data_IF_990583236689
#
_entry.id   IF_990583236689
#
_cell.length_a   1.000
_cell.length_b   1.000
_cell.length_c   1.000
_cell.angle_alpha   90.00
_cell.angle_beta   90.00
_cell.angle_gamma   90.00
#
_symmetry.space_group_name_H-M   'P 1'
#
loop_
_entity.id
_entity.type
_entity.pdbx_description
1 polymer ?
#
# COMPACT_ATOMS: atom_id res chain seq x y z
N UNK A 1 48.82 9.11 42.04
CA UNK A 1 48.65 9.10 40.95
C UNK A 1 48.39 10.02 39.87
N UNK A 2 49.68 10.58 39.42
CA UNK A 2 49.09 12.67 38.69
C UNK A 2 48.89 11.97 37.40
N UNK A 3 47.55 12.17 36.96
CA UNK A 3 47.24 12.29 35.69
C UNK A 3 47.20 13.40 35.00
N UNK A 4 48.51 13.38 34.44
CA UNK A 4 48.65 14.79 33.82
C UNK A 4 47.65 15.90 33.13
N UNK A 5 47.74 16.80 33.34
CA UNK A 5 46.47 17.83 32.81
C UNK A 5 45.87 17.67 31.14
N UNK A 6 47.37 17.41 30.62
CA UNK A 6 47.12 17.35 28.73
C UNK A 6 46.30 16.09 28.86
N UNK A 7 46.11 15.20 29.24
CA UNK A 7 45.85 14.46 29.08
C UNK A 7 44.16 13.91 29.36
N UNK A 8 43.80 15.20 30.69
CA UNK A 8 42.55 15.26 30.75
C UNK A 8 41.83 16.67 29.39
N UNK A 9 42.67 17.58 29.26
CA UNK A 9 42.48 18.23 28.27
C UNK A 9 41.85 17.53 26.54
N UNK A 10 42.58 16.74 26.43
CA UNK A 10 42.80 15.85 25.14
C UNK A 10 41.63 14.87 25.24
N UNK A 11 41.63 14.42 26.53
CA UNK A 11 40.00 13.68 26.17
C UNK A 11 38.74 14.28 26.49
N UNK A 12 38.94 15.36 26.67
CA UNK A 12 37.66 16.32 27.26
C UNK A 12 37.09 16.77 25.26
N UNK A 13 38.43 16.90 24.47
CA UNK A 13 38.46 18.03 22.89
C UNK A 13 37.47 16.77 22.62
N UNK A 14 38.24 15.08 23.01
CA UNK A 14 37.90 14.22 21.58
C UNK A 14 36.23 13.64 22.16
N UNK A 15 36.13 13.92 23.11
CA UNK A 15 34.54 13.76 23.80
C UNK A 15 33.70 14.75 22.97
N UNK A 16 34.27 15.73 22.93
CA UNK A 16 33.38 16.90 22.49
C UNK A 16 33.16 17.09 21.06
N UNK A 17 33.99 16.55 19.85
CA UNK A 17 34.33 16.44 18.91
C UNK A 17 33.43 15.46 18.52
N UNK A 18 33.36 14.17 19.23
CA UNK A 18 32.37 12.80 18.97
C UNK A 18 30.98 13.30 19.27
N UNK A 19 30.50 14.05 20.58
CA UNK A 19 29.37 14.22 20.97
C UNK A 19 28.74 15.23 19.36
N UNK A 20 29.71 16.36 19.15
CA UNK A 20 29.37 17.02 17.84
C UNK A 20 29.17 16.39 16.82
N UNK A 21 29.94 15.22 15.88
CA UNK A 21 29.59 14.38 15.26
C UNK A 21 28.00 13.61 15.18
N UNK A 22 28.26 12.68 16.21
CA UNK A 22 26.80 12.46 16.84
C UNK A 22 25.49 13.05 16.83
N UNK A 23 25.86 14.22 17.20
CA UNK A 23 24.55 15.77 17.31
C UNK A 23 24.87 15.89 15.65
N UNK A 24 25.45 16.10 15.35
CA UNK A 24 25.12 16.38 13.48
C UNK A 24 24.59 14.79 12.86
N UNK A 25 25.24 14.02 13.09
CA UNK A 25 24.27 13.03 12.66
C UNK A 25 23.58 12.42 12.60
N UNK A 26 22.48 12.67 14.05
CA UNK A 26 21.32 12.59 14.65
C UNK A 26 20.62 13.86 13.75
N UNK A 27 21.17 15.20 14.10
CA UNK A 27 20.50 16.08 13.26
C UNK A 27 19.98 16.05 11.59
N UNK A 28 21.63 15.94 10.89
CA UNK A 28 20.99 15.47 9.80
C UNK A 28 20.13 14.05 9.33
N UNK A 29 20.25 13.10 10.24
CA UNK A 29 19.56 11.76 10.07
C UNK A 29 17.81 12.25 10.59
N UNK A 30 17.86 13.13 11.54
CA UNK A 30 16.12 13.14 12.09
C UNK A 30 15.55 14.01 11.01
N UNK A 31 15.96 14.92 10.48
CA UNK A 31 15.39 15.58 8.96
C UNK A 31 15.00 14.69 7.89
N UNK A 32 15.94 14.21 7.22
CA UNK A 32 15.83 13.03 6.55
C UNK A 32 14.54 11.97 6.83
N UNK A 33 14.49 11.68 8.17
CA UNK A 33 13.43 10.61 8.82
C UNK A 33 12.21 11.38 9.16
N UNK A 34 12.01 12.39 9.24
CA UNK A 34 10.89 13.37 9.53
C UNK A 34 10.00 13.39 8.07
N UNK A 35 11.17 13.69 7.27
CA UNK A 35 10.68 14.14 5.72
C UNK A 35 10.02 12.79 4.38
N UNK A 36 10.87 11.77 5.37
CA UNK A 36 10.83 10.23 4.71
C UNK A 36 9.43 9.80 5.46
N UNK A 37 9.46 10.02 6.75
CA UNK A 37 7.73 9.85 7.54
C UNK A 37 6.84 10.70 7.32
N UNK A 38 6.49 11.71 6.79
CA UNK A 38 5.84 12.45 6.57
C UNK A 38 5.20 11.80 4.90
N UNK A 39 6.09 11.65 4.13
CA UNK A 39 5.76 11.46 2.94
C UNK A 39 4.89 9.55 3.07
N UNK A 40 5.77 8.98 3.78
CA UNK A 40 5.45 7.57 4.40
C UNK A 40 3.76 7.15 4.70
N UNK A 41 3.53 8.55 5.93
CA UNK A 41 2.27 8.57 6.41
C UNK A 41 0.94 9.32 5.40
N UNK A 42 1.16 9.88 4.61
CA UNK A 42 0.31 10.11 3.40
C UNK A 42 0.26 9.19 2.46
N UNK A 43 1.29 8.70 2.45
CA UNK A 43 1.38 7.01 1.45
C UNK A 43 0.44 5.93 1.92
N UNK A 44 0.67 5.88 3.56
CA UNK A 44 -0.16 5.07 4.57
C UNK A 44 -1.49 5.09 4.55
N UNK A 45 -2.16 6.91 4.62
CA UNK A 45 -3.58 7.03 4.60
C UNK A 45 -4.26 6.48 3.57
N UNK A 46 -3.76 6.71 1.90
CA UNK A 46 -4.53 6.20 1.07
C UNK A 46 -4.48 4.78 0.97
N UNK A 47 -3.39 3.96 1.11
CA UNK A 47 -3.25 2.66 1.14
C UNK A 47 -4.67 1.99 2.58
N UNK A 48 -4.18 2.57 3.26
CA UNK A 48 -5.04 1.81 4.99
C UNK A 48 -6.72 2.05 4.02
N UNK A 49 -6.97 2.99 3.46
CA UNK A 49 -8.70 2.76 2.95
C UNK A 49 -8.87 1.41 2.16
N UNK A 50 -7.98 1.29 1.22
CA UNK A 50 -7.85 0.34 0.10
C UNK A 50 -7.51 -1.30 0.92
N UNK A 51 -7.00 -1.20 2.06
CA UNK A 51 -6.60 -2.06 3.16
C UNK A 51 -7.33 -2.36 4.26
N UNK A 52 -8.56 -1.64 4.40
CA UNK A 52 -8.70 -1.47 5.79
C UNK A 52 -9.78 -2.68 5.77
N UNK A 53 -10.55 -3.54 5.19
CA UNK A 53 -10.99 -4.67 4.97
C UNK A 53 -9.99 -5.86 5.58
N UNK A 54 -9.10 -5.90 5.06
CA UNK A 54 -7.77 -6.83 5.33
C UNK A 54 -7.44 -6.58 6.39
N UNK A 55 -7.17 -5.40 6.99
CA UNK A 55 -6.73 -5.07 8.44
C UNK A 55 -7.74 -5.65 9.06
N UNK A 56 -9.19 -5.12 9.35
CA UNK A 56 -10.03 -5.65 10.25
C UNK A 56 -10.09 -7.15 10.24
N UNK A 57 -10.09 -7.68 9.16
CA UNK A 57 -10.52 -9.19 9.27
C UNK A 57 -9.27 -10.02 9.71
N UNK A 58 -7.92 -9.55 9.51
CA UNK A 58 -7.09 -9.37 9.99
C UNK A 58 -7.14 -10.26 11.74
N UNK A 59 -7.38 -8.61 12.32
CA UNK A 59 -7.63 -8.05 13.61
C UNK A 59 -8.68 -9.50 14.06
N UNK A 60 -10.14 -9.12 13.71
CA UNK A 60 -10.73 -10.18 13.88
C UNK A 60 -10.64 -11.69 14.02
N UNK A 61 -10.02 -12.20 13.33
CA UNK A 61 -8.91 -13.59 12.99
C UNK A 61 -8.80 -13.85 14.21
N UNK A 62 -7.42 -12.92 13.99
CA UNK A 62 -6.62 -13.01 15.48
C UNK A 62 -7.51 -13.50 16.52
N UNK A 63 -8.29 -12.31 17.23
CA UNK A 63 -9.12 -12.19 18.21
C UNK A 63 -9.67 -13.76 18.24
N UNK A 64 -10.78 -14.25 17.50
CA UNK A 64 -11.81 -14.94 17.51
C UNK A 64 -10.76 -16.26 16.85
N UNK A 65 -9.66 -16.72 17.07
CA UNK A 65 -8.74 -17.44 17.14
C UNK A 65 -7.78 -17.97 18.73
N UNK A 66 -7.54 -16.40 19.43
CA UNK A 66 -7.25 -16.78 20.89
C UNK A 66 -8.59 -17.00 21.36
N UNK A 67 -9.76 -16.41 21.62
CA UNK A 67 -10.92 -16.80 21.76
C UNK A 67 -11.95 -17.98 21.65
N UNK A 68 -11.28 -18.90 20.76
CA UNK A 68 -11.83 -19.26 19.80
C UNK A 68 -13.19 -20.77 20.57
N UNK A 69 -12.84 -21.25 22.05
CA UNK A 69 -13.46 -21.88 23.00
C UNK A 69 -14.70 -20.57 23.31
N UNK A 70 -14.76 -19.54 23.19
CA UNK A 70 -15.59 -18.99 23.72
C UNK A 70 -16.54 -18.14 22.91
N UNK A 71 -16.18 -18.15 21.48
CA UNK A 71 -16.75 -17.31 20.87
C UNK A 71 -17.29 -18.75 19.93
N UNK A 72 -17.07 -19.70 19.81
CA UNK A 72 -17.96 -21.12 19.71
C UNK A 72 -19.06 -21.38 20.22
N UNK A 73 -19.15 -20.69 21.49
CA UNK A 73 -19.90 -21.23 22.39
C UNK A 73 -21.46 -20.38 22.43
N UNK A 74 -22.20 -20.57 20.88
CA UNK A 74 -23.16 -20.11 20.48
C UNK A 74 -24.53 -20.42 21.20
N UNK A 75 -24.92 -19.80 21.84
CA UNK A 75 -25.98 -19.74 22.89
C UNK A 75 -26.84 -19.03 22.33
N UNK A 76 -27.90 -18.87 21.38
CA UNK A 76 -28.69 -18.41 20.46
C UNK A 76 -30.25 -17.85 21.70
N UNK A 77 -30.00 -17.93 22.96
CA UNK A 77 -31.35 -17.52 23.55
C UNK A 77 -31.13 -17.06 24.84
N UNK A 78 -30.44 -17.50 25.74
CA UNK A 78 -30.05 -16.93 27.42
C UNK A 78 -28.88 -16.08 27.86
N UNK A 79 -27.58 -17.05 26.92
CA UNK A 79 -26.67 -16.86 27.28
C UNK A 79 -25.69 -16.30 26.16
N UNK A 80 -26.17 -15.32 25.30
CA UNK A 80 -25.63 -14.82 24.17
C UNK A 80 -24.93 -13.67 24.20
N UNK A 81 -23.78 -13.74 24.45
CA UNK A 81 -22.50 -12.81 25.21
C UNK A 81 -22.09 -11.83 23.70
N UNK A 82 -21.41 -11.05 23.93
CA UNK A 82 -20.70 -10.14 22.76
C UNK A 82 -19.24 -11.06 22.12
N UNK A 83 -18.46 -12.15 23.07
CA UNK A 83 -17.83 -13.16 22.37
C UNK A 83 -18.28 -13.97 20.68
N UNK A 84 -19.79 -14.39 20.97
CA UNK A 84 -20.00 -14.98 19.94
C UNK A 84 -20.62 -13.74 19.00
N UNK A 85 -20.83 -12.56 19.29
CA UNK A 85 -21.22 -11.14 18.26
C UNK A 85 -20.14 -11.35 17.12
N UNK A 86 -18.66 -11.17 18.57
CA UNK A 86 -17.87 -11.31 17.31
C UNK A 86 -17.20 -12.12 16.29
N UNK A 87 -17.89 -13.61 17.03
CA UNK A 87 -17.68 -15.12 16.10
C UNK A 87 -18.57 -14.69 15.15
N UNK A 88 -19.74 -14.25 15.30
CA UNK A 88 -21.38 -13.81 14.00
C UNK A 88 -20.66 -12.74 13.30
N UNK A 89 -20.24 -11.79 13.73
CA UNK A 89 -19.52 -10.43 12.72
C UNK A 89 -18.26 -10.70 12.16
N UNK A 90 -17.09 -11.65 12.51
CA UNK A 90 -16.48 -12.31 11.55
C UNK A 90 -17.05 -13.52 10.82
N UNK A 91 -17.46 -14.13 10.83
CA UNK A 91 -18.34 -14.77 10.22
C UNK A 91 -18.70 -14.45 8.68
N UNK A 92 -19.46 -13.35 9.18
CA UNK A 92 -20.13 -12.04 8.36
C UNK A 92 -18.95 -11.32 7.15
N UNK A 93 -18.15 -11.14 8.24
CA UNK A 93 -16.62 -10.46 7.15
C UNK A 93 -16.10 -11.63 6.64
N UNK A 94 -16.19 -12.62 6.43
CA UNK A 94 -15.60 -13.76 5.80
C UNK A 94 -16.43 -13.87 4.62
N UNK A 95 -17.63 -14.03 4.64
CA UNK A 95 -18.61 -14.38 3.84
C UNK A 95 -18.70 -13.25 3.03
N UNK A 96 -18.86 -12.16 3.37
CA UNK A 96 -18.81 -10.61 2.90
C UNK A 96 -18.53 -10.13 1.14
N UNK A 97 -16.96 -11.33 1.28
CA UNK A 97 -16.31 -11.12 0.25
C UNK A 97 -16.42 -11.74 -1.04
N UNK A 98 -17.48 -12.89 -0.35
CA UNK A 98 -17.89 -13.86 -1.44
C UNK A 98 -19.34 -13.48 -2.72
N UNK A 99 -19.83 -12.62 -2.01
CA UNK A 99 -20.99 -12.21 -3.31
C UNK A 99 -20.34 -11.03 -4.06
N UNK A 100 -20.18 -11.66 -5.02
CA UNK A 100 -19.48 -11.08 -6.42
C UNK A 100 -19.76 -9.87 -6.58
N UNK A 101 -21.13 -9.73 -6.34
CA UNK A 101 -22.15 -8.57 -6.63
C UNK A 101 -22.28 -7.04 -5.55
N UNK A 102 -21.61 -6.99 -5.04
CA UNK A 102 -20.80 -6.09 -4.31
C UNK A 102 -20.01 -4.71 -5.16
N UNK A 103 -19.97 -3.82 -6.32
CA UNK A 103 -19.51 -3.26 -7.05
C UNK A 103 -19.13 -1.84 -6.27
N UNK A 104 -19.48 -2.05 -5.30
CA UNK A 104 -20.14 -0.64 -4.27
C UNK A 104 -19.25 -0.28 -3.16
N UNK A 105 -18.14 -1.51 -3.11
CA UNK A 105 -17.19 -1.30 -1.96
C UNK A 105 -15.87 -0.74 -2.68
N UNK A 106 -15.40 0.20 -3.85
CA UNK A 106 -14.84 1.28 -4.12
C UNK A 106 -13.50 1.15 -4.89
N UNK A 107 -13.38 0.07 -5.42
CA UNK A 107 -12.31 -0.58 -5.98
C UNK A 107 -12.88 -1.12 -7.33
N UNK A 108 -13.07 -0.54 -8.49
CA UNK A 108 -13.23 -0.67 -9.68
C UNK A 108 -11.59 -0.17 -10.17
N UNK A 109 -10.34 -0.38 -9.55
CA UNK A 109 -9.36 -0.45 -10.20
C UNK A 109 -8.99 -1.39 -11.25
N UNK A 110 -9.31 -3.15 -11.33
CA UNK A 110 -8.77 -3.80 -12.32
C UNK A 110 -9.70 -3.66 -13.81
N UNK A 111 -10.71 -3.46 -13.78
CA UNK A 111 -11.69 -3.11 -15.23
C UNK A 111 -10.88 -1.74 -15.63
N UNK A 112 -10.80 -0.77 -14.90
CA UNK A 112 -10.22 0.34 -15.87
C UNK A 112 -8.74 0.07 -16.51
N UNK A 113 -7.66 -1.05 -15.63
CA UNK A 113 -6.62 -1.20 -16.32
C UNK A 113 -6.46 -1.77 -17.70
N UNK A 114 -7.49 -2.72 -17.51
CA UNK A 114 -7.70 -3.46 -18.37
C UNK A 114 -7.96 -3.16 -19.65
N UNK A 115 -9.76 -2.11 -19.08
CA UNK A 115 -10.27 -1.44 -20.93
C UNK A 115 -8.93 -0.65 -21.16
N UNK A 116 -8.23 0.36 -20.42
CA UNK A 116 -7.45 1.03 -20.65
C UNK A 116 -6.28 0.60 -21.48
N UNK A 117 -5.83 -0.21 -21.39
CA UNK A 117 -4.46 -1.29 -22.19
C UNK A 117 -5.52 -1.55 -23.12
N UNK A 118 -6.85 -2.53 -23.28
CA UNK A 118 -7.58 -2.39 -24.68
C UNK A 118 -7.66 -1.34 -25.54
N UNK A 119 -8.02 -0.41 -24.98
CA UNK A 119 -8.41 1.05 -25.78
C UNK A 119 -7.30 1.49 -26.59
N UNK A 120 -5.57 1.36 -25.75
CA UNK A 120 -4.35 1.54 -26.74
C UNK A 120 -4.35 0.70 -27.65
N UNK A 121 -4.18 -0.54 -26.94
CA UNK A 121 -3.73 -1.79 -28.08
C UNK A 121 -4.86 -1.70 -29.25
N UNK A 122 -6.46 -1.17 -29.48
CA UNK A 122 -7.23 -1.05 -30.45
C UNK A 122 -7.05 0.01 -31.46
N UNK A 123 -6.61 1.25 -30.47
CA UNK A 123 -6.41 2.55 -31.11
C UNK A 123 -5.12 2.73 -31.92
N UNK A 124 -4.33 1.94 -31.53
CA UNK A 124 -2.74 1.37 -32.18
C UNK A 124 -2.74 0.74 -33.67
N UNK A 125 -3.84 -0.22 -33.24
CA UNK A 125 -3.66 -1.16 -34.45
C UNK A 125 -4.89 -0.37 -35.37
N UNK A 126 -5.53 0.27 -34.91
CA UNK A 126 -6.40 0.87 -36.08
C UNK A 126 -5.61 2.42 -36.46
N UNK A 127 -5.05 2.56 -36.41
CA UNK A 127 -3.58 3.55 -36.96
C UNK A 127 -2.55 2.93 -37.52
N UNK A 128 -2.40 1.77 -37.07
CA UNK A 128 -1.20 1.27 -38.42
C UNK A 128 -1.82 0.60 -39.71
N UNK A 129 -3.70 0.25 -39.42
CA UNK A 129 -4.21 -0.60 -40.55
C UNK A 129 -4.64 0.78 -41.41
N UNK A 130 -5.00 2.02 -40.79
CA UNK A 130 -5.33 3.49 -41.80
C UNK A 130 -4.18 3.53 -42.19
N UNK A 131 -2.68 3.68 -41.70
CA UNK A 131 -1.60 4.49 -42.39
C UNK A 131 -1.32 3.54 -43.76
N UNK A 132 -1.40 1.89 -43.31
CA UNK A 132 -1.39 0.59 -44.76
C UNK A 132 -1.80 1.16 -45.88
N UNK A 133 -3.40 1.57 -45.32
CA UNK A 133 -3.94 1.39 -46.63
C UNK A 133 -4.23 3.01 -47.55
N UNK A 134 -3.58 4.02 -46.77
CA UNK A 134 -2.98 5.59 -47.05
C UNK A 134 -1.75 5.15 -48.01
N UNK A 135 -1.00 4.86 -47.74
CA UNK A 135 0.48 4.17 -48.32
C UNK A 135 -0.13 3.35 -49.77
N UNK A 136 -0.71 2.14 -49.24
CA UNK A 136 -0.81 1.65 -50.85
C UNK A 136 -2.03 2.43 -51.79
N UNK A 137 -2.51 3.24 -51.36
CA UNK A 137 -3.62 4.18 -51.83
C UNK A 137 -2.29 5.32 -52.84
N UNK A 138 -1.60 5.94 -51.92
CA UNK A 138 -0.51 6.62 -52.56
C UNK A 138 0.38 6.41 -53.64
N UNK A 139 0.90 4.72 -53.54
CA UNK A 139 1.44 3.60 -54.59
C UNK A 139 0.53 3.43 -55.99
N UNK A 140 -1.04 3.26 -55.70
CA UNK A 140 -1.79 2.95 -56.73
C UNK A 140 -1.90 4.41 -57.52
N UNK A 141 -2.11 5.40 -56.95
CA UNK A 141 -1.94 7.07 -57.91
C UNK A 141 -0.46 7.29 -58.58
N UNK A 142 0.61 6.83 -58.11
CA UNK A 142 1.90 7.00 -58.18
C UNK A 142 1.71 6.38 -59.70
N UNK A 143 1.70 4.86 -59.46
CA UNK A 143 1.73 3.84 -60.84
C UNK A 143 0.33 3.86 -61.98
N UNK A 144 -0.64 5.28 -61.55
CA UNK A 144 -1.47 5.86 -62.34
C UNK A 144 -1.36 6.79 -63.27
N UNK A 145 -0.03 7.62 -62.93
CA UNK A 145 0.52 8.90 -63.75
C UNK A 145 1.88 8.41 -63.90
N UNK A 146 2.13 7.71 -63.99
CA UNK A 146 3.82 7.14 -65.02
C UNK A 146 3.04 6.03 -65.91
#
# INVERSE_FOLDING_TARGET
>A
MYISITILSLSLFAAFAIGALIGYFLHSGLKNLKDRLKIFGLNFRYKLVDYWFGFILTLSTVFVFYHFKECIALSFTEDFNGMNLIFLFWLALLIFPMFESFEGFGISIKKRKYEKEKEAITSDFHTQIMNAQIKNEQERKEAEHE
#
